data_IF_377923119975
#
_entry.id   IF_377923119975
#
_cell.length_a   1.000
_cell.length_b   1.000
_cell.length_c   1.000
_cell.angle_alpha   90.00
_cell.angle_beta   90.00
_cell.angle_gamma   90.00
#
_symmetry.space_group_name_H-M   'P 1'
#
loop_
_entity.id
_entity.type
_entity.pdbx_description
1 polymer ?
#
# COMPACT_ATOMS: atom_id res chain seq x y z
N UNK A 1 -3.50 -60.69 -12.78
CA UNK A 1 -3.07 -60.33 -12.01
C UNK A 1 -4.52 -59.05 -11.53
N UNK A 2 -5.81 -59.94 -11.06
CA UNK A 2 -6.52 -58.47 -11.05
C UNK A 2 -6.63 -57.68 -9.54
N UNK A 3 -6.23 -56.00 -9.93
CA UNK A 3 -6.42 -55.45 -9.11
C UNK A 3 -7.46 -55.05 -8.38
N UNK A 4 -7.62 -55.25 -6.79
CA UNK A 4 -9.15 -55.00 -5.94
C UNK A 4 -9.39 -53.91 -5.84
N UNK A 5 -9.84 -52.87 -5.96
CA UNK A 5 -9.94 -51.23 -5.33
C UNK A 5 -10.64 -51.42 -4.40
N UNK A 6 -10.32 -50.57 -3.29
CA UNK A 6 -10.78 -50.86 -1.74
C UNK A 6 -11.72 -49.30 -2.10
N UNK A 7 -13.27 -50.21 -1.95
CA UNK A 7 -14.36 -49.01 -1.95
C UNK A 7 -14.10 -48.16 -0.46
N UNK A 8 -14.45 -46.71 -0.54
CA UNK A 8 -14.44 -46.00 0.53
C UNK A 8 -15.49 -46.43 1.47
N UNK A 9 -15.23 -46.20 2.56
CA UNK A 9 -16.33 -46.93 4.10
C UNK A 9 -17.83 -45.79 3.68
N UNK A 10 -19.40 -46.21 3.88
CA UNK A 10 -20.41 -45.32 3.50
C UNK A 10 -20.26 -44.32 4.98
N UNK A 11 -20.50 -43.05 4.87
CA UNK A 11 -20.34 -42.20 5.80
C UNK A 11 -21.61 -42.50 7.13
N UNK A 12 -21.22 -42.12 8.16
CA UNK A 12 -21.90 -42.61 9.85
C UNK A 12 -23.22 -42.21 9.80
N UNK A 13 -24.29 -42.58 9.74
CA UNK A 13 -25.53 -42.31 9.93
C UNK A 13 -25.47 -41.84 11.20
N UNK A 14 -24.89 -41.34 12.10
CA UNK A 14 -24.68 -41.09 13.48
C UNK A 14 -24.00 -39.57 13.68
N UNK A 15 -23.39 -39.32 12.73
CA UNK A 15 -22.75 -38.25 13.08
C UNK A 15 -23.55 -36.83 12.99
N UNK A 16 -23.78 -36.28 13.80
CA UNK A 16 -24.70 -34.71 14.29
C UNK A 16 -24.11 -33.92 12.79
N UNK A 17 -24.70 -33.57 12.14
CA UNK A 17 -23.72 -32.31 10.92
C UNK A 17 -23.47 -31.19 12.25
N UNK A 18 -22.34 -30.63 10.81
CA UNK A 18 -21.58 -29.60 11.09
C UNK A 18 -22.35 -28.57 11.94
N UNK A 19 -22.51 -27.99 12.84
CA UNK A 19 -23.15 -26.36 13.05
C UNK A 19 -23.10 -25.49 12.04
N UNK A 20 -23.98 -25.50 11.23
CA UNK A 20 -24.22 -24.52 10.32
C UNK A 20 -23.34 -23.11 10.51
N UNK A 21 -22.17 -22.45 9.94
CA UNK A 21 -21.67 -21.09 10.44
C UNK A 21 -22.50 -20.33 10.41
N UNK A 22 -21.83 -19.76 11.40
CA UNK A 22 -22.71 -18.38 11.95
C UNK A 22 -23.10 -17.67 10.43
N UNK A 23 -24.27 -17.06 10.95
CA UNK A 23 -24.97 -15.84 9.75
C UNK A 23 -24.07 -15.21 9.37
N UNK A 24 -23.30 -14.97 8.19
CA UNK A 24 -22.40 -13.63 7.81
C UNK A 24 -23.63 -12.37 8.31
N UNK A 25 -22.75 -11.16 8.85
CA UNK A 25 -24.16 -10.29 9.29
C UNK A 25 -24.18 -9.88 7.73
N UNK A 26 -25.46 -9.63 7.92
CA UNK A 26 -26.43 -8.83 6.96
C UNK A 26 -25.56 -7.37 6.68
N UNK A 27 -25.00 -6.99 5.18
CA UNK A 27 -24.55 -5.63 5.00
C UNK A 27 -25.45 -4.68 5.47
N UNK A 28 -26.91 -4.94 4.71
CA UNK A 28 -27.84 -4.13 4.47
C UNK A 28 -28.36 -3.43 5.65
N UNK A 29 -27.73 -3.48 6.73
CA UNK A 29 -28.61 -2.73 8.25
C UNK A 29 -27.54 -2.56 9.06
N UNK A 30 -25.87 -2.39 8.89
CA UNK A 30 -25.02 -1.68 9.95
C UNK A 30 -25.31 0.22 9.47
N UNK A 31 -24.95 0.99 10.27
CA UNK A 31 -25.13 2.14 10.31
C UNK A 31 -23.72 2.63 9.36
N UNK A 32 -23.50 3.24 8.44
CA UNK A 32 -22.65 3.65 7.66
C UNK A 32 -21.65 3.74 8.16
N UNK A 33 -20.34 3.24 8.54
CA UNK A 33 -19.09 3.54 9.05
C UNK A 33 -18.72 4.93 9.19
N UNK A 34 -18.95 5.65 10.56
CA UNK A 34 -18.30 7.39 10.55
C UNK A 34 -17.05 7.41 9.77
N UNK A 35 -16.81 8.57 9.67
CA UNK A 35 -15.81 9.31 8.89
C UNK A 35 -14.43 8.63 9.45
N UNK A 36 -14.48 8.52 11.09
CA UNK A 36 -13.03 8.15 11.64
C UNK A 36 -12.97 6.34 11.01
N UNK A 37 -14.01 5.74 11.40
CA UNK A 37 -13.89 4.10 11.19
C UNK A 37 -13.81 3.71 9.25
N UNK A 38 -14.18 4.92 8.77
CA UNK A 38 -13.68 5.43 7.14
C UNK A 38 -12.19 5.68 6.94
N UNK A 39 -11.35 6.52 7.90
CA UNK A 39 -10.12 6.80 7.55
C UNK A 39 -9.53 5.95 8.45
N UNK A 40 -9.42 5.19 9.46
CA UNK A 40 -8.88 4.15 9.79
C UNK A 40 -8.81 2.58 8.61
N UNK A 41 -10.04 2.71 7.91
CA UNK A 41 -10.38 1.59 7.07
C UNK A 41 -9.33 2.16 5.58
N UNK A 42 -9.56 3.08 5.29
CA UNK A 42 -8.40 3.42 4.22
C UNK A 42 -7.30 3.49 4.78
N UNK A 43 -6.50 3.71 5.32
CA UNK A 43 -5.14 3.21 6.35
C UNK A 43 -5.10 1.96 6.57
N UNK A 44 -5.57 1.39 7.19
CA UNK A 44 -5.38 -0.09 7.41
C UNK A 44 -5.50 -0.75 5.87
N UNK A 45 -6.81 -0.42 5.13
CA UNK A 45 -6.53 -1.39 4.17
C UNK A 45 -5.65 -1.52 3.10
N UNK A 46 -4.66 0.10 3.22
CA UNK A 46 -3.73 -0.29 2.20
C UNK A 46 -2.71 -1.25 2.88
N UNK A 47 -2.20 -0.86 4.33
CA UNK A 47 -1.29 -1.79 4.52
C UNK A 47 -1.49 -3.14 4.72
N UNK A 48 -2.79 -3.42 4.61
CA UNK A 48 -3.40 -4.90 4.42
C UNK A 48 -3.47 -5.22 3.06
N UNK A 49 -3.87 -4.50 2.33
CA UNK A 49 -3.30 -4.74 0.67
C UNK A 49 -2.55 -5.14 0.39
N UNK A 50 -1.19 -3.97 0.32
CA UNK A 50 0.54 -4.20 0.72
C UNK A 50 1.14 -5.37 1.12
N UNK A 51 0.71 -6.29 2.42
CA UNK A 51 0.56 -6.94 2.99
C UNK A 51 0.12 -8.60 2.26
N UNK A 52 -0.96 -8.36 1.51
CA UNK A 52 -1.65 -9.70 0.66
C UNK A 52 -1.02 -9.51 -0.45
N UNK A 53 -0.81 -8.61 -1.47
CA UNK A 53 -0.22 -8.33 -2.66
C UNK A 53 1.66 -8.55 -2.81
N UNK A 54 2.28 -8.18 -1.61
CA UNK A 54 3.67 -8.26 -1.91
C UNK A 54 4.01 -9.88 -2.07
N UNK A 55 3.28 -11.00 -1.51
CA UNK A 55 4.15 -12.40 -2.12
C UNK A 55 3.95 -12.59 -3.41
N UNK A 56 2.72 -12.53 -3.80
CA UNK A 56 2.52 -12.12 -5.10
C UNK A 56 3.01 -11.40 -6.13
N UNK A 57 3.89 -10.30 -6.27
CA UNK A 57 4.74 -9.62 -6.42
C UNK A 57 5.50 -10.20 -8.03
N UNK A 58 5.72 -9.62 -8.94
CA UNK A 58 6.45 -9.84 -10.07
C UNK A 58 5.61 -11.23 -10.62
N UNK A 59 5.01 -11.98 -10.16
CA UNK A 59 4.21 -13.20 -10.59
C UNK A 59 2.96 -13.03 -11.85
N UNK A 60 3.54 -13.62 -12.55
CA UNK A 60 1.95 -13.99 -13.71
C UNK A 60 0.37 -14.51 -13.23
N UNK A 61 -0.55 -13.95 -13.01
CA UNK A 61 -1.87 -14.49 -12.86
C UNK A 61 -1.92 -15.85 -12.84
N UNK A 62 -1.26 -16.81 -14.06
CA UNK A 62 -1.28 -17.89 -14.02
C UNK A 62 -0.27 -18.47 -13.12
N UNK A 63 0.81 -18.49 -12.76
CA UNK A 63 1.54 -18.66 -11.41
C UNK A 63 0.86 -18.67 -10.16
N UNK A 64 0.01 -17.09 -9.91
CA UNK A 64 -0.58 -17.12 -9.18
C UNK A 64 -1.42 -18.46 -8.30
N UNK A 65 -2.55 -18.40 -9.89
CA UNK A 65 -3.49 -19.55 -9.58
C UNK A 65 -3.00 -20.62 -9.44
N UNK A 66 -1.55 -21.63 -10.19
CA UNK A 66 -1.04 -22.74 -10.07
C UNK A 66 -0.68 -22.98 -8.15
N UNK A 67 -0.15 -21.48 -7.91
CA UNK A 67 0.80 -22.01 -6.76
C UNK A 67 -0.63 -21.44 -5.08
N UNK A 68 -1.54 -20.99 -5.25
CA UNK A 68 -2.65 -20.63 -4.34
C UNK A 68 -3.87 -20.30 -4.91
N UNK A 69 -4.13 -20.29 -6.03
CA UNK A 69 -5.31 -20.45 -6.85
C UNK A 69 -6.12 -18.80 -6.62
N UNK A 70 -7.19 -18.74 -5.63
CA UNK A 70 -7.62 -17.56 -5.46
C UNK A 70 -7.12 -17.18 -3.92
N UNK A 71 -6.29 -16.15 -3.61
CA UNK A 71 -5.98 -15.68 -3.02
C UNK A 71 -6.66 -15.05 -2.14
N UNK A 72 -7.34 -15.58 -0.96
CA UNK A 72 -8.46 -15.12 0.17
C UNK A 72 -8.50 -14.24 1.54
N UNK A 73 -6.73 -14.79 1.75
CA UNK A 73 -5.78 -14.18 3.29
C UNK A 73 -4.31 -14.40 2.85
N UNK A 74 -3.75 -14.03 3.86
CA UNK A 74 -2.22 -14.00 3.74
C UNK A 74 -1.74 -15.29 3.60
N UNK A 75 -0.93 -15.28 2.00
CA UNK A 75 0.07 -16.60 1.73
C UNK A 75 1.13 -16.59 2.56
N UNK A 76 1.35 -16.13 3.53
CA UNK A 76 3.01 -15.81 3.74
C UNK A 76 2.34 -16.20 5.80
N UNK A 77 4.07 -17.10 6.30
CA UNK A 77 3.20 -17.17 7.86
C UNK A 77 3.82 -15.70 8.70
N UNK A 78 4.70 -14.89 7.85
CA UNK A 78 4.48 -13.45 8.34
C UNK A 78 4.48 -12.24 7.34
N UNK A 79 3.21 -12.10 6.98
CA UNK A 79 2.37 -11.04 6.32
C UNK A 79 3.67 -9.61 6.63
N UNK A 80 3.89 -8.82 6.01
CA UNK A 80 4.68 -6.96 6.44
C UNK A 80 4.08 -6.55 5.21
N UNK A 81 4.32 -5.51 5.24
CA UNK A 81 3.53 -4.35 4.20
C UNK A 81 5.33 -4.02 3.64
N UNK A 82 4.94 -3.21 2.73
CA UNK A 82 6.57 -2.94 1.85
C UNK A 82 6.24 -1.69 1.68
N UNK A 83 7.49 -0.99 0.84
CA UNK A 83 7.28 0.47 0.47
C UNK A 83 5.99 0.85 0.78
N UNK A 84 4.86 0.46 -0.24
CA UNK A 84 4.08 1.29 0.05
C UNK A 84 3.13 1.68 1.48
N UNK A 85 3.88 0.89 2.71
CA UNK A 85 2.95 1.09 3.66
C UNK A 85 3.89 2.35 4.16
N UNK A 86 5.72 2.36 3.95
CA UNK A 86 6.14 2.77 4.86
C UNK A 86 6.11 4.18 4.40
N UNK A 87 5.74 4.56 3.08
CA UNK A 87 6.15 5.63 2.73
C UNK A 87 4.80 6.45 2.54
N UNK A 88 3.65 5.51 2.74
CA UNK A 88 2.30 6.03 3.67
C UNK A 88 2.21 6.44 5.22
N UNK A 89 3.00 5.38 5.77
CA UNK A 89 3.56 6.30 7.22
C UNK A 89 4.50 7.72 7.40
N UNK A 90 5.55 8.11 6.16
CA UNK A 90 5.96 8.86 5.86
C UNK A 90 5.44 10.16 5.69
N UNK A 91 4.30 10.03 4.79
CA UNK A 91 3.38 11.39 4.07
C UNK A 91 2.13 11.12 5.10
N UNK A 92 1.96 10.80 5.96
CA UNK A 92 0.90 10.49 7.26
C UNK A 92 1.99 11.37 8.70
N UNK A 93 3.56 11.32 8.52
CA UNK A 93 3.80 11.88 9.57
C UNK A 93 4.47 12.99 9.40
N UNK A 94 4.41 13.48 8.32
CA UNK A 94 5.03 14.73 7.30
C UNK A 94 3.43 16.04 7.50
N UNK A 95 2.21 15.22 7.44
CA UNK A 95 0.61 15.92 7.42
C UNK A 95 0.70 16.34 9.01
N UNK A 96 0.49 15.21 9.89
CA UNK A 96 0.65 15.06 11.54
C UNK A 96 1.40 16.50 12.45
N UNK A 97 2.67 16.76 11.10
CA UNK A 97 3.56 17.51 12.02
C UNK A 97 3.31 19.05 11.54
N UNK A 98 2.96 19.07 9.94
CA UNK A 98 3.16 20.02 9.17
C UNK A 98 1.60 20.45 8.52
N UNK A 99 0.74 20.09 8.96
CA UNK A 99 -0.78 20.20 8.17
C UNK A 99 -1.05 20.46 6.80
N UNK A 100 -1.51 21.69 6.41
CA UNK A 100 -1.85 22.49 5.59
C UNK A 100 -0.63 22.80 5.27
N UNK A 101 0.31 23.36 5.84
CA UNK A 101 1.36 24.06 5.58
C UNK A 101 2.78 23.47 5.14
N UNK A 102 2.38 22.45 4.99
CA UNK A 102 3.75 21.46 4.24
C UNK A 102 3.95 21.95 2.85
N UNK A 103 5.07 21.96 2.93
CA UNK A 103 6.14 22.72 1.42
C UNK A 103 7.04 21.66 1.14
N UNK A 104 7.30 21.82 -0.10
CA UNK A 104 8.35 21.24 -0.95
C UNK A 104 9.50 21.10 0.35
N UNK A 105 10.02 22.02 1.00
CA UNK A 105 11.51 21.71 1.53
C UNK A 105 11.21 21.40 2.71
N UNK A 106 10.33 21.30 3.63
CA UNK A 106 9.18 20.07 4.35
C UNK A 106 9.77 18.37 4.53
N UNK A 107 9.22 18.52 3.02
CA UNK A 107 9.67 17.21 2.23
C UNK A 107 10.62 16.59 2.22
N UNK A 108 11.62 17.37 1.45
CA UNK A 108 12.77 17.03 0.73
C UNK A 108 13.70 16.96 2.37
N UNK A 109 13.70 17.90 3.20
CA UNK A 109 14.24 17.87 4.13
C UNK A 109 14.19 16.17 5.32
N UNK A 110 12.76 15.86 5.37
CA UNK A 110 12.09 14.40 5.66
C UNK A 110 12.75 13.33 5.13
N UNK A 111 12.96 13.05 3.66
CA UNK A 111 14.17 12.63 2.64
C UNK A 111 14.76 12.36 2.99
N UNK A 112 15.79 13.26 3.16
CA UNK A 112 17.05 13.33 3.86
C UNK A 112 17.43 12.63 5.40
N UNK A 113 16.32 13.11 6.09
CA UNK A 113 16.55 12.80 7.95
C UNK A 113 16.07 11.34 8.29
N UNK A 114 15.02 10.84 6.57
CA UNK A 114 14.47 9.42 7.40
C UNK A 114 14.96 8.50 6.27
N UNK A 115 15.53 8.95 5.17
CA UNK A 115 15.54 8.06 4.10
C UNK A 115 16.51 8.09 3.20
N UNK A 116 17.24 8.80 2.63
CA UNK A 116 18.68 9.38 1.98
C UNK A 116 19.62 9.30 3.06
N UNK A 117 20.01 9.47 4.17
CA UNK A 117 20.73 10.00 4.98
C UNK A 117 21.04 8.83 6.06
N UNK A 118 20.39 7.96 5.77
CA UNK A 118 20.23 6.98 6.52
C UNK A 118 21.42 5.70 6.26
N UNK A 119 22.30 5.42 7.71
CA UNK A 119 23.08 4.71 7.59
C UNK A 119 22.71 3.24 7.40
N UNK A 120 21.46 2.35 7.78
CA UNK A 120 20.69 1.30 8.16
C UNK A 120 21.06 0.58 6.81
N UNK A 121 21.83 0.25 5.46
CA UNK A 121 21.85 -0.55 4.23
C UNK A 121 21.09 -0.02 3.27
N UNK A 122 20.61 -0.52 2.28
CA UNK A 122 19.42 0.01 1.59
C UNK A 122 18.31 -0.33 2.34
N UNK A 123 17.86 0.85 1.91
CA UNK A 123 16.11 1.13 1.68
C UNK A 123 15.80 -0.03 1.53
N UNK A 124 15.03 -1.46 1.84
CA UNK A 124 15.05 -2.65 0.88
C UNK A 124 13.84 -2.50 0.09
N UNK A 125 12.60 -1.71 0.81
CA UNK A 125 11.63 -1.09 0.19
C UNK A 125 11.65 0.60 -0.19
N UNK A 126 12.74 0.72 -0.95
CA UNK A 126 12.72 1.97 -1.97
C UNK A 126 12.14 1.26 -3.58
N UNK A 127 11.18 1.47 -3.95
CA UNK A 127 10.71 0.88 -5.02
C UNK A 127 11.53 1.68 -6.03
N UNK A 128 11.61 1.14 -7.21
CA UNK A 128 12.60 1.45 -8.60
C UNK A 128 12.51 2.53 -8.80
N UNK A 129 11.37 3.43 -8.36
CA UNK A 129 11.64 4.86 -8.87
C UNK A 129 11.90 6.00 -7.66
N UNK A 130 11.98 5.64 -6.75
CA UNK A 130 12.43 6.28 -5.63
C UNK A 130 14.14 6.15 -5.39
N UNK A 131 14.69 5.07 -5.64
CA UNK A 131 16.16 4.87 -6.09
C UNK A 131 16.61 6.31 -6.92
N UNK A 132 16.19 6.66 -7.70
CA UNK A 132 16.25 7.99 -8.92
C UNK A 132 16.19 9.44 -7.88
N UNK A 133 15.34 9.24 -7.60
CA UNK A 133 14.95 10.45 -6.17
C UNK A 133 16.32 10.53 -4.92
N UNK A 134 16.66 9.25 -4.69
CA UNK A 134 18.06 9.24 -3.74
C UNK A 134 19.01 9.08 -4.03
N UNK A 135 19.25 9.04 -5.41
CA UNK A 135 20.69 8.97 -5.98
C UNK A 135 21.02 11.03 -6.51
N UNK A 136 19.77 11.66 -7.30
CA UNK A 136 19.74 12.67 -7.30
C UNK A 136 20.01 13.45 -6.19
N UNK A 137 19.04 13.70 -4.55
CA UNK A 137 19.29 14.22 -3.21
C UNK A 137 20.50 14.06 -2.84
N UNK A 138 21.49 12.80 -2.69
CA UNK A 138 23.08 12.48 -2.49
C UNK A 138 23.69 13.37 -3.39
N UNK A 139 23.08 13.72 -4.48
CA UNK A 139 24.13 14.54 -5.09
C UNK A 139 24.02 15.85 -4.90
N UNK A 140 23.23 16.29 -4.28
CA UNK A 140 22.87 17.55 -3.58
C UNK A 140 21.66 18.49 -4.41
N UNK A 141 20.84 17.65 -5.81
CA UNK A 141 19.91 17.73 -5.88
C UNK A 141 18.45 18.22 -5.29
N UNK A 142 18.18 19.24 -5.26
CA UNK A 142 16.47 20.00 -5.01
C UNK A 142 15.71 19.47 -5.53
N UNK A 143 14.04 19.61 -5.09
CA UNK A 143 13.52 19.50 -5.91
C UNK A 143 12.93 21.18 -6.68
N UNK A 144 12.56 21.09 -7.60
CA UNK A 144 11.82 19.75 -8.49
C UNK A 144 13.17 18.58 -9.34
N UNK A 145 14.15 19.46 -9.41
CA UNK A 145 15.03 18.24 -9.77
C UNK A 145 15.65 16.96 -9.67
N UNK A 146 15.25 16.82 -8.07
CA UNK A 146 15.30 15.94 -7.46
C UNK A 146 14.35 14.69 -8.20
N UNK A 147 13.07 14.78 -8.78
CA UNK A 147 12.15 14.11 -9.22
C UNK A 147 12.31 13.68 -11.11
N UNK A 148 13.36 14.36 -10.85
CA UNK A 148 14.03 14.12 -12.63
C UNK A 148 14.44 12.75 -12.64
N UNK A 149 13.80 11.62 -13.07
CA UNK A 149 14.58 10.67 -13.26
C UNK A 149 13.52 9.30 -13.85
N UNK A 150 14.01 8.22 -14.34
CA UNK A 150 13.51 7.34 -15.79
C UNK A 150 12.24 7.19 -15.46
N UNK A 151 12.09 7.04 -13.55
CA UNK A 151 10.55 5.96 -13.31
C UNK A 151 9.80 7.01 -12.65
N UNK A 152 10.14 8.42 -12.58
CA UNK A 152 9.10 9.60 -12.36
C UNK A 152 7.81 9.76 -12.52
N UNK A 153 7.19 8.76 -13.35
CA UNK A 153 6.34 8.57 -13.83
C UNK A 153 5.26 7.36 -13.18
N UNK A 154 6.02 6.89 -11.98
CA UNK A 154 5.36 5.50 -11.62
C UNK A 154 4.13 6.05 -10.67
N UNK A 155 4.07 4.64 -10.14
CA UNK A 155 2.64 4.98 -8.98
C UNK A 155 2.81 4.85 -7.60
N UNK A 156 4.71 5.08 -7.40
CA UNK A 156 5.04 5.21 -6.14
C UNK A 156 4.86 6.62 -5.26
N UNK A 157 3.90 7.69 -5.77
CA UNK A 157 3.21 8.47 -5.06
C UNK A 157 2.08 7.98 -4.91
N UNK A 158 1.31 7.58 -5.99
CA UNK A 158 -0.23 6.99 -5.66
C UNK A 158 -0.58 6.23 -4.72
N UNK A 159 0.31 4.88 -4.82
CA UNK A 159 0.48 3.73 -3.47
C UNK A 159 0.52 4.60 -2.02
N UNK A 160 1.29 5.90 -1.66
CA UNK A 160 1.22 6.50 -0.42
C UNK A 160 -0.40 7.75 -0.78
N UNK A 161 -0.92 7.96 -1.32
CA UNK A 161 -1.53 9.12 -1.09
C UNK A 161 -2.67 8.96 -0.25
N UNK A 162 -3.24 7.72 0.30
CA UNK A 162 -4.15 7.66 1.49
C UNK A 162 -3.84 8.59 2.63
N UNK A 163 -3.25 9.06 3.48
CA UNK A 163 -2.98 9.82 4.22
C UNK A 163 -3.20 11.63 3.81
N UNK A 164 -3.58 11.85 3.01
CA UNK A 164 -3.60 13.23 1.72
C UNK A 164 -5.05 13.11 2.00
N UNK A 165 -5.96 12.11 1.58
CA UNK A 165 -7.63 11.94 1.03
C UNK A 165 -8.29 12.17 3.11
N UNK A 166 -7.78 11.54 3.89
CA UNK A 166 -7.82 11.47 4.90
C UNK A 166 -7.61 12.65 5.62
N UNK A 167 -6.70 13.23 5.37
CA UNK A 167 -6.51 14.37 6.30
C UNK A 167 -7.26 15.57 5.76
N UNK A 168 -7.29 15.63 4.12
CA UNK A 168 -8.04 16.81 3.64
C UNK A 168 -9.73 15.94 3.20
N UNK A 169 -10.33 14.94 4.36
CA UNK A 169 -11.50 14.40 3.49
C UNK A 169 -12.30 15.72 3.40
N UNK A 170 -13.52 15.05 1.97
CA UNK A 170 -14.42 16.86 2.13
C UNK A 170 -13.74 17.88 1.07
N UNK A 171 -12.37 17.91 0.92
CA UNK A 171 -11.55 18.93 0.61
C UNK A 171 -10.41 18.46 -0.71
N UNK A 172 -11.03 17.56 -2.08
CA UNK A 172 -10.36 17.01 -2.82
C UNK A 172 -8.93 17.95 -3.41
N UNK A 173 -9.73 19.35 -3.58
CA UNK A 173 -8.43 20.30 -4.57
C UNK A 173 -7.04 20.39 -3.11
N UNK A 174 -7.44 20.62 -1.34
CA UNK A 174 -6.58 20.40 -0.43
C UNK A 174 -5.50 19.07 -1.16
N UNK A 175 -6.30 17.86 -0.63
CA UNK A 175 -5.67 16.99 -1.13
C UNK A 175 -4.65 16.51 -2.49
N UNK A 176 -5.08 16.90 -3.17
CA UNK A 176 -4.12 17.28 -4.77
C UNK A 176 -3.10 17.96 -4.50
N UNK A 177 -3.45 18.97 -3.78
CA UNK A 177 -2.34 20.19 -3.81
C UNK A 177 -1.20 19.39 -2.65
N UNK A 178 -1.82 18.89 -1.91
CA UNK A 178 -0.55 18.30 -0.24
C UNK A 178 0.45 17.53 -1.34
N UNK A 179 -0.63 16.05 -2.40
CA UNK A 179 0.05 15.18 -3.16
C UNK A 179 1.11 15.85 -3.60
N UNK A 180 0.49 16.61 -4.59
CA UNK A 180 1.85 17.35 -5.36
C UNK A 180 2.91 17.78 -4.77
N UNK A 181 3.09 18.18 -3.03
CA UNK A 181 3.99 18.94 -2.71
C UNK A 181 4.92 17.68 -2.24
N UNK A 182 4.66 16.51 -1.90
CA UNK A 182 4.78 15.90 -1.36
C UNK A 182 5.84 15.11 -2.46
N UNK A 183 5.08 14.81 -3.92
CA UNK A 183 5.16 14.23 -5.26
C UNK A 183 6.45 15.01 -5.61
N UNK A 184 6.48 16.25 -5.59
CA UNK A 184 7.99 17.03 -6.23
C UNK A 184 8.78 17.14 -5.69
N UNK A 185 9.20 16.33 -4.83
CA UNK A 185 10.51 15.60 -4.57
C UNK A 185 10.98 14.28 -4.96
N UNK A 186 9.85 13.52 -5.88
CA UNK A 186 10.37 12.31 -6.11
C UNK A 186 9.65 11.72 -7.76
N UNK A 187 8.64 12.50 -7.85
CA UNK A 187 7.64 12.29 -9.42
C UNK A 187 7.52 13.68 -9.98
N UNK A 188 7.21 13.54 -11.24
CA UNK A 188 6.76 14.52 -12.04
C UNK A 188 6.14 13.64 -13.39
N UNK A 189 5.26 15.15 -13.58
CA UNK A 189 4.10 14.31 -14.76
C UNK A 189 3.39 13.16 -14.44
N UNK A 190 2.71 12.49 -14.95
CA UNK A 190 2.43 11.19 -14.71
C UNK A 190 2.12 10.67 -13.25
N UNK A 191 3.21 10.47 -12.84
CA UNK A 191 3.74 10.08 -11.36
C UNK A 191 2.47 11.34 -10.38
N UNK A 192 2.62 12.76 -10.41
CA UNK A 192 1.83 13.72 -9.79
C UNK A 192 0.57 13.34 -10.06
N UNK A 193 0.28 13.11 -11.24
CA UNK A 193 -1.58 13.19 -12.07
C UNK A 193 -2.11 11.29 -11.25
N UNK A 194 -1.18 10.82 -11.45
CA UNK A 194 -1.52 9.49 -10.52
C UNK A 194 -1.45 9.60 -9.02
N UNK A 195 -0.98 10.58 -8.43
CA UNK A 195 -0.91 10.73 -6.72
C UNK A 195 -2.08 11.21 -6.48
N UNK A 196 -2.28 12.60 -7.29
CA UNK A 196 -3.72 13.45 -7.19
C UNK A 196 -5.49 12.65 -7.34
N UNK A 197 -5.00 11.95 -7.92
CA UNK A 197 -6.32 10.96 -8.51
C UNK A 197 -6.34 10.11 -7.46
N UNK A 198 -5.79 9.25 -7.00
CA UNK A 198 -6.10 8.59 -5.10
C UNK A 198 -6.66 9.35 -4.44
#
# INVERSE_FOLDING_TARGET
MASTARTAPDPDPDLDPDPAPDPVPDPAHGDRPGPRERARGALLGLAVGDALGAPAENMKPSEIRARWGRITGYVTDRPSGTDDTEYAIFSGLLLARHGSALTPAHVEAAWHQWIADRAEGPFRGAGFSERGTLENLRRGLAAPISAQHRHAWSDGLAMRAAPFGVFAAGRPAEAARLVAIDGSVSHEGEGIHGGQAV
#
